data_IF_807790577230
#
_entry.id   IF_807790577230
#
_cell.length_a   1.000
_cell.length_b   1.000
_cell.length_c   1.000
_cell.angle_alpha   90.00
_cell.angle_beta   90.00
_cell.angle_gamma   90.00
#
_symmetry.space_group_name_H-M   'P 1'
#
loop_
_entity.id
_entity.type
_entity.pdbx_description
1 polymer ?
#
# COMPACT_ATOMS: atom_id res chain seq x y z
N UNK A 1 -3.88 -12.50 16.92
CA UNK A 1 -4.63 -11.93 15.57
C UNK A 1 -5.48 -11.86 15.29
N UNK A 2 -6.44 -10.66 14.62
CA UNK A 2 -7.88 -10.67 14.78
C UNK A 2 -7.40 -11.89 13.53
N UNK A 3 -8.93 -12.31 13.71
CA UNK A 3 -8.92 -13.73 12.55
C UNK A 3 -9.58 -12.63 10.88
N UNK A 4 -8.27 -12.30 10.34
CA UNK A 4 -8.05 -11.94 9.06
C UNK A 4 -8.64 -12.77 8.16
N UNK A 5 -9.94 -12.52 6.47
CA UNK A 5 -10.04 -13.00 5.51
C UNK A 5 -9.47 -12.29 4.61
N UNK A 6 -8.41 -12.68 3.55
CA UNK A 6 -8.33 -11.89 2.56
C UNK A 6 -9.00 -12.45 1.24
N UNK A 7 -9.57 -11.90 0.49
CA UNK A 7 -10.02 -12.25 -1.01
C UNK A 7 -10.26 -11.03 -2.04
N UNK A 8 -10.52 -11.47 -3.11
CA UNK A 8 -10.52 -10.57 -3.68
C UNK A 8 -12.00 -9.38 -3.63
N UNK A 9 -11.57 -8.31 -3.99
CA UNK A 9 -12.69 -7.23 -3.74
C UNK A 9 -13.72 -6.99 -4.62
N UNK A 10 -14.68 -6.98 -3.80
CA UNK A 10 -16.40 -6.94 -5.33
C UNK A 10 -16.75 -5.47 -4.82
N UNK A 11 -17.95 -4.94 -5.85
CA UNK A 11 -17.99 -3.49 -6.25
C UNK A 11 -18.84 -2.58 -4.51
N UNK A 12 -19.48 -3.96 -3.65
CA UNK A 12 -19.50 -3.94 -2.52
C UNK A 12 -18.80 -3.01 -1.33
N UNK A 13 -17.72 -3.41 -1.59
CA UNK A 13 -16.18 -3.23 -0.62
C UNK A 13 -16.36 -1.36 -0.89
N UNK A 14 -16.49 -1.56 -1.76
CA UNK A 14 -16.09 0.33 -2.24
C UNK A 14 -16.46 1.56 -0.87
N UNK A 15 -17.57 1.42 -0.74
CA UNK A 15 -17.94 2.32 0.58
C UNK A 15 -17.38 2.53 2.00
N UNK A 16 -16.95 0.91 2.12
CA UNK A 16 -15.88 1.20 3.01
C UNK A 16 -14.33 1.42 2.95
N UNK A 17 -13.99 1.19 1.42
CA UNK A 17 -12.45 1.40 1.13
C UNK A 17 -11.93 2.69 0.68
N UNK A 18 -13.18 3.48 0.19
CA UNK A 18 -12.95 5.16 0.14
C UNK A 18 -12.78 5.63 1.77
N UNK A 19 -13.45 4.65 2.24
CA UNK A 19 -13.17 5.66 4.00
C UNK A 19 -12.46 5.79 4.57
N UNK A 20 -11.60 4.79 4.03
CA UNK A 20 -10.05 4.59 4.65
C UNK A 20 -9.19 5.69 4.35
N UNK A 21 -8.65 6.34 5.68
CA UNK A 21 -7.53 7.50 5.53
C UNK A 21 -6.49 6.84 5.17
N UNK A 22 -5.83 7.39 4.56
CA UNK A 22 -4.49 6.70 3.51
C UNK A 22 -3.27 7.75 4.49
N UNK A 23 -3.13 8.69 5.08
CA UNK A 23 -2.69 9.36 6.03
C UNK A 23 -1.78 8.82 6.86
N UNK A 24 -0.56 8.81 7.51
CA UNK A 24 -0.32 8.44 8.79
C UNK A 24 0.66 9.18 9.49
N UNK A 25 1.39 9.46 10.48
CA UNK A 25 2.22 9.75 10.98
C UNK A 25 3.54 9.30 11.26
N UNK A 26 4.71 9.88 10.95
CA UNK A 26 6.26 9.48 11.20
C UNK A 26 6.61 10.02 12.51
N UNK A 27 7.90 9.07 13.30
CA UNK A 27 8.67 9.95 13.75
C UNK A 27 9.99 9.49 13.11
N UNK A 28 9.90 9.24 11.88
CA UNK A 28 11.62 8.56 11.26
C UNK A 28 11.14 9.03 9.76
N UNK A 29 12.08 9.42 9.13
CA UNK A 29 12.56 9.46 7.70
C UNK A 29 13.79 9.40 7.06
N UNK A 30 13.69 9.00 5.73
CA UNK A 30 14.98 8.18 5.02
C UNK A 30 15.34 9.48 4.47
N UNK A 31 16.30 10.13 5.21
CA UNK A 31 16.98 11.47 4.41
C UNK A 31 17.85 10.70 3.22
N UNK A 32 17.73 11.01 1.94
CA UNK A 32 18.69 11.12 0.76
C UNK A 32 19.71 12.18 0.97
N UNK A 33 21.05 11.59 0.77
CA UNK A 33 22.28 12.28 0.41
C UNK A 33 23.07 11.85 -0.85
N UNK A 34 22.87 12.88 -1.91
CA UNK A 34 23.70 12.66 -3.43
C UNK A 34 25.52 13.44 -2.90
N UNK A 35 26.09 12.77 -3.76
CA UNK A 35 27.21 13.21 -3.88
C UNK A 35 27.26 12.83 -5.52
N UNK A 36 28.00 13.78 -6.14
CA UNK A 36 28.25 13.51 -7.64
C UNK A 36 29.70 14.10 -7.85
N UNK A 37 30.94 13.30 -7.81
CA UNK A 37 32.20 14.24 -8.09
C UNK A 37 33.02 12.66 -9.08
N UNK A 38 34.03 13.13 -9.84
CA UNK A 38 34.55 12.27 -11.00
C UNK A 38 34.05 11.32 -11.74
N UNK A 39 32.51 11.22 -12.31
CA UNK A 39 31.62 10.63 -13.10
C UNK A 39 31.03 9.49 -11.81
N UNK A 40 31.25 9.88 -10.83
CA UNK A 40 30.82 8.67 -9.96
C UNK A 40 29.80 9.35 -9.07
N UNK A 41 28.38 8.47 -9.07
CA UNK A 41 27.21 9.20 -8.28
C UNK A 41 27.04 8.31 -7.22
N UNK A 42 27.28 8.62 -5.44
CA UNK A 42 26.89 7.74 -4.92
C UNK A 42 25.25 8.67 -4.01
N UNK A 43 25.07 7.59 -3.81
CA UNK A 43 23.35 7.99 -2.91
C UNK A 43 23.24 7.17 -2.17
N UNK A 44 23.45 7.86 -0.72
CA UNK A 44 23.38 7.46 0.61
C UNK A 44 22.00 8.01 1.32
N UNK A 45 21.24 6.35 2.20
CA UNK A 45 20.31 6.47 2.51
C UNK A 45 20.76 6.32 4.51
N UNK A 46 19.83 7.62 5.19
CA UNK A 46 20.11 7.82 6.67
C UNK A 46 18.78 7.74 7.29
N UNK A 47 18.24 6.68 7.81
CA UNK A 47 17.32 7.11 9.01
C UNK A 47 17.05 8.18 9.93
N UNK A 48 16.82 8.85 9.78
CA UNK A 48 16.40 10.32 11.08
C UNK A 48 15.56 10.33 11.22
N UNK A 49 15.53 10.44 13.25
CA UNK A 49 14.36 10.61 13.71
C UNK A 49 14.08 12.31 13.98
N UNK A 50 12.81 12.72 13.93
CA UNK A 50 12.11 14.14 13.68
C UNK A 50 11.63 14.38 15.18
N UNK A 51 11.96 15.49 15.47
CA UNK A 51 11.98 16.59 16.76
C UNK A 51 10.09 16.44 17.38
N UNK A 52 9.12 15.90 16.06
CA UNK A 52 7.90 15.65 16.40
C UNK A 52 7.37 15.15 15.47
N UNK A 53 6.23 13.88 15.38
CA UNK A 53 5.64 13.14 14.31
C UNK A 53 5.15 14.48 13.68
N UNK A 54 5.49 13.60 12.06
CA UNK A 54 5.15 14.89 10.77
C UNK A 54 3.88 13.81 10.32
N UNK A 55 2.34 14.60 9.87
CA UNK A 55 1.84 13.84 9.00
C UNK A 55 2.20 13.87 7.43
N UNK A 56 2.25 12.83 7.44
CA UNK A 56 2.57 12.23 5.94
C UNK A 56 0.78 11.77 5.19
N UNK A 57 0.78 12.79 4.11
CA UNK A 57 -0.36 12.51 3.17
C UNK A 57 0.08 11.37 1.83
N UNK A 58 -1.31 11.00 1.82
CA UNK A 58 -1.39 10.60 0.05
C UNK A 58 -0.94 10.90 -0.71
N UNK A 59 0.21 10.04 -1.74
CA UNK A 59 0.99 10.95 -2.88
C UNK A 59 -0.54 10.85 -3.89
N UNK A 60 -0.85 11.98 -4.37
CA UNK A 60 -1.82 12.14 -5.17
C UNK A 60 -3.15 11.91 -5.01
N UNK A 61 -4.32 11.96 -5.94
CA UNK A 61 -5.95 11.66 -5.57
C UNK A 61 -5.69 10.15 -5.06
N UNK A 62 -6.90 10.27 -4.11
CA UNK A 62 -7.41 9.16 -3.44
C UNK A 62 -7.61 7.72 -4.41
N UNK A 63 -7.12 6.84 -4.32
CA UNK A 63 -6.99 6.03 -5.71
C UNK A 63 -8.52 5.31 -5.88
N UNK A 64 -9.64 4.99 -4.96
CA UNK A 64 -10.88 4.09 -5.10
C UNK A 64 -12.00 4.92 -5.16
N UNK A 65 -11.74 6.56 -5.41
CA UNK A 65 -12.93 7.40 -5.42
C UNK A 65 -13.45 7.50 -6.49
N UNK A 66 -13.74 6.89 -7.19
CA UNK A 66 -14.82 6.18 -8.62
C UNK A 66 -14.34 5.13 -9.24
N UNK A 67 -15.60 4.17 -10.16
CA UNK A 67 -15.64 3.17 -10.54
C UNK A 67 -14.53 2.94 -11.61
N UNK A 68 -14.03 4.25 -11.99
CA UNK A 68 -12.98 4.37 -13.56
C UNK A 68 -11.91 4.29 -12.91
N UNK A 69 -11.21 4.20 -11.65
CA UNK A 69 -9.84 3.72 -11.07
C UNK A 69 -9.67 2.22 -10.74
N UNK A 70 -10.87 1.93 -10.69
CA UNK A 70 -11.01 0.22 -10.45
C UNK A 70 -9.86 -0.55 -11.68
N UNK A 71 -10.44 0.27 -12.66
CA UNK A 71 -9.60 -0.79 -13.79
C UNK A 71 -8.27 -0.59 -14.30
N UNK A 72 -8.08 0.67 -13.38
CA UNK A 72 -6.45 1.05 -13.72
C UNK A 72 -5.44 -0.37 -13.11
N UNK A 73 -6.74 -1.04 -11.88
CA UNK A 73 -5.88 -2.57 -11.62
C UNK A 73 -6.28 -3.64 -11.99
N UNK A 74 -4.73 -4.63 -12.14
CA UNK A 74 -4.93 -5.69 -12.76
C UNK A 74 -6.27 -6.36 -11.33
N UNK A 75 -6.15 -6.42 -10.16
CA UNK A 75 -6.32 -6.87 -9.31
C UNK A 75 -6.48 -6.00 -8.07
N UNK A 76 -7.35 -6.03 -7.22
CA UNK A 76 -7.55 -5.31 -6.10
C UNK A 76 -7.92 -6.73 -4.70
N UNK A 77 -7.14 -6.77 -3.85
CA UNK A 77 -7.47 -7.73 -2.58
C UNK A 77 -7.55 -6.53 -1.44
N UNK A 78 -9.05 -7.35 -0.62
CA UNK A 78 -9.37 -6.81 0.31
C UNK A 78 -9.20 -7.49 1.61
N UNK A 79 -8.55 -7.37 2.70
CA UNK A 79 -8.69 -7.71 3.69
C UNK A 79 -9.77 -7.20 4.74
N UNK A 80 -10.71 -8.52 5.55
CA UNK A 80 -11.82 -8.13 6.10
C UNK A 80 -11.67 -8.47 7.98
N UNK A 81 -12.31 -8.04 8.66
CA UNK A 81 -11.89 -8.68 10.05
C UNK A 81 -13.99 -8.60 10.49
N UNK A 82 -14.47 -9.69 10.69
CA UNK A 82 -15.49 -10.21 11.13
C UNK A 82 -16.32 -9.79 9.75
N UNK A 83 -16.37 -9.18 8.69
CA UNK A 83 -16.57 -9.68 7.22
C UNK A 83 -16.88 -8.06 6.61
N UNK A 84 -16.41 -7.03 7.44
CA UNK A 84 -16.07 -6.07 7.42
C UNK A 84 -14.68 -5.80 6.72
N UNK A 85 -14.58 -4.85 5.58
CA UNK A 85 -13.47 -4.34 5.22
C UNK A 85 -12.55 -4.10 5.80
N UNK A 86 -11.25 -3.71 6.07
CA UNK A 86 -10.18 -2.67 6.84
C UNK A 86 -8.67 -2.68 6.04
N UNK A 87 -8.84 -3.11 4.83
CA UNK A 87 -7.46 -2.63 4.50
C UNK A 87 -7.84 -3.46 2.92
N UNK A 88 -6.89 -3.01 2.17
CA UNK A 88 -6.86 -3.52 0.80
C UNK A 88 -5.15 -3.01 0.02
N UNK A 89 -5.20 -3.62 -1.03
CA UNK A 89 -3.59 -3.96 -1.61
C UNK A 89 -4.25 -3.68 -3.40
N UNK A 90 -3.79 -2.96 -3.78
CA UNK A 90 -3.68 -2.88 -5.40
C UNK A 90 -2.56 -3.40 -5.70
N UNK A 91 -2.92 -3.96 -7.29
CA UNK A 91 -2.18 -4.50 -8.12
C UNK A 91 -2.22 -4.00 -9.81
N UNK A 92 -1.13 -4.14 -10.41
CA UNK A 92 -1.29 -3.40 -11.36
C UNK A 92 0.32 -3.80 -12.06
N UNK A 93 0.29 -4.72 -13.27
CA UNK A 93 0.84 -5.40 -14.28
C UNK A 93 1.84 -4.10 -15.57
N UNK A 94 2.20 -3.26 -14.86
CA UNK A 94 2.77 -2.26 -15.31
C UNK A 94 3.96 -2.29 -15.71
N UNK A 95 4.46 -2.63 -17.53
CA UNK A 95 5.87 -2.47 -18.06
C UNK A 95 7.14 -3.70 -18.19
N UNK A 96 6.50 -4.72 -16.73
CA UNK A 96 8.32 -5.25 -17.12
C UNK A 96 7.64 -7.03 -17.21
N UNK A 97 8.10 -7.43 -17.22
CA UNK A 97 7.25 -9.02 -17.74
C UNK A 97 7.86 -9.88 -16.46
N UNK A 98 6.95 -10.72 -15.85
CA UNK A 98 7.19 -11.64 -14.55
C UNK A 98 7.37 -9.94 -13.21
N UNK A 99 6.75 -9.34 -12.97
CA UNK A 99 6.76 -8.49 -12.12
C UNK A 99 5.29 -8.11 -11.80
N UNK A 100 5.10 -7.43 -10.45
CA UNK A 100 3.75 -7.32 -9.93
C UNK A 100 4.23 -6.02 -9.28
N UNK A 101 3.23 -5.22 -9.85
CA UNK A 101 3.48 -3.88 -9.38
C UNK A 101 2.45 -3.51 -8.22
N UNK A 102 2.90 -3.39 -7.09
CA UNK A 102 1.53 -2.85 -5.71
C UNK A 102 1.70 -1.58 -5.76
N UNK A 103 0.55 -0.54 -6.32
CA UNK A 103 0.19 0.04 -6.38
C UNK A 103 -0.37 1.16 -4.81
N UNK A 104 -0.78 0.39 -3.98
CA UNK A 104 -1.58 1.02 -3.33
C UNK A 104 -1.18 -0.38 -1.83
N UNK A 105 -1.37 0.22 -0.70
CA UNK A 105 -1.37 -0.60 0.17
C UNK A 105 -1.95 -0.01 1.36
N UNK A 106 -3.01 -0.50 1.88
CA UNK A 106 -3.81 0.64 2.74
C UNK A 106 -4.21 -0.16 3.97
N UNK A 107 -4.59 0.20 5.31
CA UNK A 107 -5.25 -0.04 6.48
C UNK A 107 -5.57 0.78 7.29
N UNK A 108 -6.52 0.38 7.72
CA UNK A 108 -7.59 1.07 8.32
C UNK A 108 -7.01 1.31 10.00
N UNK A 109 -7.20 2.78 10.28
CA UNK A 109 -6.06 3.54 11.61
C UNK A 109 -6.16 2.69 12.66
N UNK A 110 -7.21 2.23 13.29
CA UNK A 110 -7.66 1.27 14.18
C UNK A 110 -7.33 -0.03 14.32
N UNK A 111 -6.47 -0.15 12.88
CA UNK A 111 -6.49 -2.26 12.49
C UNK A 111 -4.79 -1.69 11.96
N UNK A 112 -3.77 -0.79 12.42
CA UNK A 112 -2.26 -0.91 12.38
C UNK A 112 -2.16 -1.50 12.65
N UNK A 113 -0.51 -2.31 12.23
CA UNK A 113 0.52 -2.63 13.35
C UNK A 113 -0.11 -3.38 14.25
N UNK A 114 -1.31 -4.48 13.42
CA UNK A 114 -2.33 -5.99 13.58
C UNK A 114 -1.65 -7.08 12.68
N UNK A 115 -1.02 -6.81 11.64
CA UNK A 115 -0.10 -7.71 10.62
C UNK A 115 -1.12 -7.86 9.61
N UNK A 116 -1.86 -7.24 9.59
CA UNK A 116 -2.95 -6.79 8.43
C UNK A 116 -1.95 -6.18 7.09
N UNK A 117 -1.45 -5.71 6.89
CA UNK A 117 -0.54 -4.88 5.75
C UNK A 117 0.46 -5.92 5.79
N UNK A 118 1.17 -6.80 6.61
CA UNK A 118 1.83 -8.41 5.76
C UNK A 118 1.18 -9.12 5.18
N UNK A 119 -0.09 -9.38 5.83
CA UNK A 119 -0.76 -10.46 5.07
C UNK A 119 -1.27 -10.16 3.57
N UNK A 120 -1.95 -8.35 3.41
CA UNK A 120 -1.82 -8.06 2.59
C UNK A 120 -1.30 -8.40 1.43
N UNK A 121 0.26 -8.03 1.73
CA UNK A 121 1.38 -8.11 0.65
C UNK A 121 2.11 -9.57 0.77
N UNK A 122 1.46 -10.86 1.48
CA UNK A 122 1.79 -12.25 1.34
C UNK A 122 0.79 -12.74 -0.03
N UNK A 123 -0.68 -12.29 0.33
CA UNK A 123 -1.63 -12.43 -0.44
C UNK A 123 -0.87 -12.24 -1.83
N UNK A 124 -1.22 -10.82 -1.99
CA UNK A 124 -0.19 -10.13 -3.36
C UNK A 124 0.83 -11.08 -3.67
N UNK A 125 1.55 -11.50 -3.32
CA UNK A 125 2.50 -12.37 -4.07
C UNK A 125 2.22 -13.74 -4.37
N UNK A 126 1.69 -14.37 -3.63
CA UNK A 126 0.88 -15.51 -3.97
C UNK A 126 -0.27 -15.49 -5.31
N UNK A 127 -1.09 -14.20 -5.21
CA UNK A 127 -1.94 -13.43 -6.47
C UNK A 127 -0.83 -13.79 -8.07
N UNK A 128 0.16 -12.82 -7.26
CA UNK A 128 1.25 -12.77 -8.54
C UNK A 128 1.40 -14.08 -9.27
N UNK A 129 1.78 -15.34 -8.54
CA UNK A 129 2.62 -16.50 -8.93
C UNK A 129 1.37 -17.52 -9.42
N UNK A 130 0.44 -17.09 -9.52
CA UNK A 130 -0.72 -17.79 -9.77
C UNK A 130 -1.15 -16.83 -11.16
N UNK A 131 -0.65 -15.61 -11.52
CA UNK A 131 -1.56 -14.93 -12.64
C UNK A 131 -0.11 -14.80 -13.72
N UNK A 132 0.60 -14.77 -13.33
CA UNK A 132 2.56 -14.77 -13.78
C UNK A 132 3.01 -15.15 -15.21
#
# INVERSE_FOLDING_TARGET
MPEIEIRPAGVNDLPYLVKIEHTYQSLYVWQMDRVIEDGQIVINFRQTRLPRPVRVDYAGSHPLLNQENWSRYQAVLVATVAQVPVGYIGLSDQFIPKTLWVTDCVVREDQRRQGIGTALVLAAQEWGAEHS
#
